data_IF_325372417417
#
_entry.id   IF_325372417417
#
_cell.length_a   1.000
_cell.length_b   1.000
_cell.length_c   1.000
_cell.angle_alpha   90.00
_cell.angle_beta   90.00
_cell.angle_gamma   90.00
#
_symmetry.space_group_name_H-M   'P 1'
#
loop_
_entity.id
_entity.type
_entity.pdbx_description
1 polymer ?
#
# COMPACT_ATOMS: atom_id res chain seq x y z
N UNK A 1 10.20 -23.58 0.31
CA UNK A 1 11.11 -23.68 -1.19
C UNK A 1 11.15 -21.89 -0.85
N UNK A 2 12.27 -21.22 -0.89
CA UNK A 2 12.32 -19.59 -0.62
C UNK A 2 12.77 -19.31 -2.20
N UNK A 3 11.97 -18.26 -2.65
CA UNK A 3 12.27 -17.59 -3.70
C UNK A 3 13.02 -16.45 -3.97
N UNK A 4 14.07 -16.26 -4.87
CA UNK A 4 15.02 -14.96 -4.93
C UNK A 4 14.65 -14.37 -5.95
N UNK A 5 14.60 -13.30 -5.72
CA UNK A 5 14.10 -12.38 -6.45
C UNK A 5 15.65 -11.30 -6.39
N UNK A 6 15.57 -10.96 -7.94
CA UNK A 6 16.41 -10.07 -8.20
C UNK A 6 16.08 -8.14 -8.02
N UNK A 7 16.06 -8.08 -6.46
CA UNK A 7 15.77 -6.76 -6.31
C UNK A 7 16.77 -5.76 -6.72
N UNK A 8 17.94 -5.98 -6.97
CA UNK A 8 18.75 -5.63 -7.50
C UNK A 8 18.38 -4.76 -8.91
N UNK A 9 17.64 -5.36 -9.64
CA UNK A 9 16.83 -4.55 -10.70
C UNK A 9 15.64 -3.45 -10.34
N UNK A 10 15.32 -3.16 -9.26
CA UNK A 10 14.26 -2.07 -8.62
C UNK A 10 15.04 -1.17 -8.13
N UNK A 11 14.68 -0.44 -9.59
CA UNK A 11 15.39 0.65 -9.35
C UNK A 11 14.49 1.94 -9.55
N UNK A 12 14.70 3.23 -8.98
CA UNK A 12 14.18 4.68 -8.57
C UNK A 12 13.28 4.94 -9.69
N UNK A 13 13.14 4.68 -11.14
CA UNK A 13 12.33 4.73 -12.09
C UNK A 13 11.07 3.81 -11.68
N UNK A 14 10.96 2.81 -11.39
CA UNK A 14 10.06 1.94 -10.62
C UNK A 14 9.19 2.50 -9.55
N UNK A 15 10.26 3.41 -8.43
CA UNK A 15 9.51 4.39 -7.49
C UNK A 15 8.46 5.11 -7.92
N UNK A 16 9.52 6.04 -8.83
CA UNK A 16 8.79 7.25 -9.32
C UNK A 16 7.56 6.59 -10.14
N UNK A 17 7.33 6.02 -11.15
CA UNK A 17 5.98 5.26 -11.61
C UNK A 17 4.98 4.73 -10.60
N UNK A 18 5.31 4.37 -9.30
CA UNK A 18 4.23 3.76 -8.29
C UNK A 18 4.18 5.03 -7.57
N UNK A 19 4.51 6.18 -7.25
CA UNK A 19 4.84 7.56 -6.89
C UNK A 19 3.36 8.50 -8.11
N UNK A 20 3.85 8.36 -9.48
CA UNK A 20 2.65 9.42 -10.14
C UNK A 20 1.49 8.20 -10.31
N UNK A 21 1.74 6.63 -10.21
CA UNK A 21 0.25 6.17 -10.10
C UNK A 21 -0.76 6.20 -9.20
N UNK A 22 0.39 6.45 -7.77
CA UNK A 22 -0.72 6.89 -6.00
C UNK A 22 -1.03 8.09 -6.34
N UNK A 23 -0.50 8.88 -6.58
CA UNK A 23 -1.00 10.52 -6.57
C UNK A 23 -2.06 10.59 -7.56
N UNK A 24 -2.66 10.01 -8.83
CA UNK A 24 -3.03 10.37 -9.76
C UNK A 24 -4.40 9.66 -8.55
N UNK A 25 -4.33 8.79 -7.91
CA UNK A 25 -5.86 8.28 -6.88
C UNK A 25 -5.89 9.22 -5.50
N UNK A 26 -4.70 9.48 -5.20
CA UNK A 26 -4.65 10.21 -4.01
C UNK A 26 -5.58 11.60 -3.78
N UNK A 27 -5.56 12.15 -4.84
CA UNK A 27 -5.80 13.98 -5.33
C UNK A 27 -7.81 13.78 -5.18
N UNK A 28 -8.07 12.46 -5.40
CA UNK A 28 -9.68 12.65 -4.99
C UNK A 28 -10.35 12.57 -3.70
N UNK A 29 -9.10 12.33 -2.72
CA UNK A 29 -10.04 11.36 -1.54
C UNK A 29 -9.86 12.45 0.13
N UNK A 30 -9.09 13.62 -0.16
CA UNK A 30 -8.42 14.89 0.89
C UNK A 30 -10.49 15.33 1.71
N UNK A 31 -11.22 15.39 0.79
CA UNK A 31 -12.33 15.68 1.36
C UNK A 31 -13.21 14.96 2.40
N UNK A 32 -12.33 13.67 2.71
CA UNK A 32 -12.92 12.78 3.85
C UNK A 32 -12.64 13.34 5.23
N UNK A 33 -11.44 14.10 5.79
CA UNK A 33 -11.33 14.49 6.58
C UNK A 33 -11.18 16.18 6.79
N UNK A 34 -11.75 16.92 7.93
CA UNK A 34 -11.79 18.50 7.97
C UNK A 34 -10.64 19.02 8.59
N UNK A 35 -10.03 18.24 9.06
CA UNK A 35 -8.52 18.53 9.29
C UNK A 35 -7.21 18.38 8.28
N UNK A 36 -7.30 17.86 7.09
CA UNK A 36 -6.50 17.23 6.08
C UNK A 36 -6.94 17.78 5.23
N UNK A 37 -5.98 19.24 4.31
CA UNK A 37 -5.98 19.51 2.89
C UNK A 37 -5.43 18.71 2.05
N UNK A 38 -5.16 19.52 0.97
CA UNK A 38 -4.31 18.75 -0.19
C UNK A 38 -3.11 18.18 0.17
N UNK A 39 -3.18 16.70 -0.11
CA UNK A 39 -1.90 15.99 0.19
C UNK A 39 -1.53 15.25 -1.08
N UNK A 40 -0.08 15.22 -1.11
CA UNK A 40 0.56 14.63 -2.55
C UNK A 40 2.11 13.68 -1.88
N UNK A 41 2.36 12.88 -3.02
CA UNK A 41 3.72 12.15 -2.16
C UNK A 41 4.54 12.78 -3.47
N UNK A 42 5.75 13.11 -2.22
CA UNK A 42 6.63 13.88 -2.44
C UNK A 42 7.69 13.12 -3.07
N UNK A 43 8.29 11.99 -2.51
CA UNK A 43 8.88 11.04 -2.88
C UNK A 43 8.63 9.66 -2.55
N UNK A 44 9.27 8.25 -2.89
CA UNK A 44 8.93 7.01 -2.63
C UNK A 44 9.78 5.87 -3.00
N UNK A 45 10.26 5.01 -2.13
CA UNK A 45 11.31 4.33 -2.54
C UNK A 45 10.84 3.13 -1.64
N UNK A 46 11.30 1.82 -2.78
CA UNK A 46 10.98 0.68 -2.76
C UNK A 46 11.89 -0.25 -1.78
N UNK A 47 12.58 0.46 -1.13
CA UNK A 47 13.76 -0.02 -0.20
C UNK A 47 15.02 -0.80 -1.34
N UNK A 48 15.91 -0.90 -0.47
CA UNK A 48 17.16 -1.92 -0.74
C UNK A 48 16.94 -2.98 -0.44
N UNK A 49 16.40 -4.01 0.16
CA UNK A 49 15.76 -4.32 0.97
C UNK A 49 14.79 -5.31 -0.02
N UNK A 50 15.04 -6.71 -0.06
CA UNK A 50 13.99 -7.35 -0.95
C UNK A 50 12.44 -7.90 0.30
N UNK A 51 11.68 -8.50 -0.07
CA UNK A 51 10.65 -9.02 0.37
C UNK A 51 11.31 -10.30 0.42
N UNK A 52 11.16 -11.41 1.60
CA UNK A 52 10.93 -12.72 1.57
C UNK A 52 9.90 -13.63 1.13
N UNK A 53 9.91 -14.24 0.18
CA UNK A 53 9.05 -15.37 -0.44
C UNK A 53 9.03 -16.98 -0.06
N UNK A 54 8.03 -17.42 0.80
CA UNK A 54 7.99 -18.91 0.92
C UNK A 54 6.75 -19.49 0.16
N UNK A 55 6.64 -20.40 -0.59
CA UNK A 55 5.49 -21.19 -1.32
C UNK A 55 5.21 -22.24 -0.19
N UNK A 56 4.02 -21.35 -0.08
CA UNK A 56 3.01 -22.38 0.60
C UNK A 56 2.23 -23.86 0.00
N UNK A 57 2.12 -23.48 -1.26
CA UNK A 57 1.06 -23.94 -2.60
C UNK A 57 1.35 -23.94 -3.79
N UNK A 58 0.82 -24.87 -4.65
CA UNK A 58 0.93 -24.36 -5.79
C UNK A 58 -0.09 -25.61 -6.45
N UNK A 59 -1.31 -25.61 -6.78
CA UNK A 59 -2.19 -25.77 -7.39
C UNK A 59 -3.13 -25.40 -8.32
N UNK A 60 -4.12 -26.05 -8.91
CA UNK A 60 -4.87 -25.56 -9.99
C UNK A 60 -5.43 -24.45 -9.23
N UNK A 61 -6.07 -23.18 -10.27
CA UNK A 61 -6.92 -22.16 -9.73
C UNK A 61 -7.97 -21.89 -9.48
N UNK A 62 -7.57 -21.53 -7.78
CA UNK A 62 -9.71 -21.33 -7.44
C UNK A 62 -10.29 -20.23 -8.01
N UNK A 63 -10.93 -20.89 -8.50
CA UNK A 63 -12.29 -20.31 -9.04
C UNK A 63 -13.34 -19.40 -8.88
N UNK A 64 -13.06 -19.10 -7.55
CA UNK A 64 -13.61 -18.05 -6.76
C UNK A 64 -12.66 -17.07 -6.79
N UNK A 65 -11.74 -16.75 -6.63
CA UNK A 65 -10.43 -16.05 -6.75
C UNK A 65 -10.57 -15.52 -8.36
N UNK A 66 -10.43 -16.71 -9.65
CA UNK A 66 -10.24 -15.97 -10.77
C UNK A 66 -11.77 -15.16 -11.22
N UNK A 67 -12.74 -15.47 -10.85
CA UNK A 67 -14.27 -15.65 -11.48
C UNK A 67 -14.48 -16.66 -12.35
N UNK A 68 -13.41 -17.64 -12.57
CA UNK A 68 -13.89 -18.40 -14.34
C UNK A 68 -13.14 -19.81 -13.83
N UNK A 69 -13.58 -20.84 -14.29
CA UNK A 69 -12.64 -22.01 -14.72
C UNK A 69 -11.57 -21.88 -15.63
N UNK A 70 -10.30 -22.05 -14.93
CA UNK A 70 -9.27 -22.05 -15.66
C UNK A 70 -8.40 -23.26 -16.10
N UNK A 71 -8.40 -24.44 -17.11
CA UNK A 71 -8.10 -25.75 -17.13
C UNK A 71 -6.55 -25.74 -17.37
N UNK A 72 -5.77 -24.74 -17.90
CA UNK A 72 -4.52 -24.29 -18.06
C UNK A 72 -3.92 -23.53 -17.35
N UNK A 73 -4.51 -22.80 -16.35
CA UNK A 73 -3.77 -22.09 -15.54
C UNK A 73 -3.03 -22.80 -14.40
N UNK A 74 -2.74 -21.81 -13.70
CA UNK A 74 -1.72 -22.10 -12.14
C UNK A 74 -1.62 -21.17 -11.05
N UNK A 75 -1.96 -21.44 -9.97
CA UNK A 75 -2.02 -21.03 -8.89
C UNK A 75 -1.11 -21.13 -7.72
N UNK A 76 -0.04 -19.89 -7.38
CA UNK A 76 0.60 -20.26 -6.91
C UNK A 76 0.13 -19.68 -5.06
N UNK A 77 0.28 -19.78 -4.26
CA UNK A 77 0.17 -19.21 -3.03
C UNK A 77 1.55 -19.36 -1.86
N UNK A 78 1.77 -18.01 -1.97
CA UNK A 78 3.20 -17.79 -0.95
C UNK A 78 3.30 -17.16 -0.13
N UNK A 79 3.53 -17.16 1.06
CA UNK A 79 3.88 -15.98 2.36
C UNK A 79 5.04 -15.14 2.04
N UNK A 80 4.40 -13.88 2.27
CA UNK A 80 5.10 -12.76 1.95
C UNK A 80 5.54 -12.34 3.11
N UNK A 81 6.60 -11.87 3.12
CA UNK A 81 6.82 -11.25 4.51
C UNK A 81 8.16 -9.90 4.08
N UNK A 82 7.77 -8.65 4.03
CA UNK A 82 8.57 -7.68 4.44
C UNK A 82 9.01 -6.83 5.60
N UNK A 83 10.25 -6.93 6.20
CA UNK A 83 10.80 -5.70 6.87
C UNK A 83 12.08 -5.18 5.99
N UNK A 84 11.71 -4.10 5.42
CA UNK A 84 12.68 -3.32 5.06
C UNK A 84 12.70 -1.94 5.26
N UNK A 85 13.24 -1.52 4.28
CA UNK A 85 13.48 0.40 4.23
C UNK A 85 12.37 1.25 3.07
N UNK A 86 11.79 0.38 2.85
CA UNK A 86 10.91 1.42 1.89
C UNK A 86 10.41 2.83 2.64
N UNK A 87 9.88 3.38 2.33
CA UNK A 87 9.40 4.81 2.77
C UNK A 87 8.67 5.69 1.79
N UNK A 88 7.79 6.22 2.09
CA UNK A 88 6.91 7.36 1.24
C UNK A 88 6.66 8.91 1.96
N UNK A 89 7.19 9.75 1.24
CA UNK A 89 7.52 11.30 1.78
C UNK A 89 6.04 11.84 1.27
N UNK A 90 5.23 12.59 2.41
CA UNK A 90 4.23 12.74 2.08
C UNK A 90 3.89 14.31 2.39
N UNK A 91 3.72 15.10 1.45
CA UNK A 91 3.66 16.81 1.64
C UNK A 91 1.91 16.81 2.04
N UNK A 92 1.56 17.17 3.23
CA UNK A 92 0.15 17.37 3.20
C UNK A 92 -0.29 18.78 3.82
N UNK A 93 -1.45 19.51 3.69
CA UNK A 93 -1.72 20.65 4.62
C UNK A 93 -2.69 20.23 5.62
N UNK A 94 -2.62 20.63 6.40
CA UNK A 94 -2.75 20.24 8.09
C UNK A 94 -3.76 21.41 8.59
N UNK A 95 -5.20 21.61 8.77
CA UNK A 95 -6.23 22.72 8.71
C UNK A 95 -6.35 22.63 10.54
N UNK A 96 -6.57 23.67 10.84
CA UNK A 96 -6.78 24.44 12.67
C UNK A 96 -8.31 24.52 12.19
N UNK A 97 -9.02 23.90 13.13
CA UNK A 97 -10.42 24.70 12.91
C UNK A 97 -10.80 25.30 14.34
N UNK A 98 -10.14 25.96 14.48
CA UNK A 98 -9.97 26.87 16.25
C UNK A 98 -9.36 28.11 16.49
N UNK A 99 -10.04 29.02 16.79
CA UNK A 99 -11.54 29.21 17.27
C UNK A 99 -12.71 28.95 16.31
N UNK A 100 -12.23 29.11 14.65
CA UNK A 100 -13.11 29.56 13.45
C UNK A 100 -13.12 28.00 12.46
N UNK A 101 -13.72 27.90 11.75
CA UNK A 101 -13.30 26.51 10.79
C UNK A 101 -12.63 27.25 9.53
N UNK A 102 -11.25 26.66 9.39
CA UNK A 102 -10.27 27.24 8.45
C UNK A 102 -9.39 28.40 8.48
N UNK A 103 -9.22 27.80 9.76
CA UNK A 103 -8.83 29.41 10.96
C UNK A 103 -7.04 29.63 10.64
N UNK A 104 -6.24 28.31 10.36
CA UNK A 104 -4.98 28.46 10.04
C UNK A 104 -5.02 27.25 9.09
N UNK A 105 -3.60 27.05 8.09
CA UNK A 105 -3.45 25.75 7.38
C UNK A 105 -2.27 26.05 7.62
N UNK A 106 -1.33 24.51 7.72
CA UNK A 106 0.18 24.66 7.81
C UNK A 106 0.94 23.63 6.86
N UNK A 107 1.76 23.75 6.05
CA UNK A 107 2.23 22.44 5.22
C UNK A 107 3.09 21.31 6.78
N UNK A 108 2.71 20.37 6.18
CA UNK A 108 2.94 19.28 7.44
C UNK A 108 4.22 18.09 6.23
N UNK A 109 5.31 17.68 6.44
CA UNK A 109 5.97 16.77 6.05
C UNK A 109 5.75 15.88 6.71
N UNK A 110 5.36 14.89 6.10
CA UNK A 110 5.14 13.08 6.86
C UNK A 110 5.87 12.18 5.89
N UNK A 111 7.24 11.50 6.35
CA UNK A 111 7.57 10.45 6.37
C UNK A 111 6.88 9.01 6.56
N UNK A 112 6.39 8.40 6.26
CA UNK A 112 6.19 6.98 6.52
C UNK A 112 7.15 5.45 6.19
N UNK A 113 7.75 5.63 6.95
CA UNK A 113 9.02 4.34 6.63
C UNK A 113 8.72 3.15 7.53
N UNK A 114 9.85 1.86 6.56
CA UNK A 114 9.76 0.78 7.50
C UNK A 114 8.50 0.02 7.63
N UNK A 115 8.10 -0.18 6.35
CA UNK A 115 6.87 -0.94 6.47
C UNK A 115 6.95 -2.50 6.73
N UNK A 116 6.52 -3.02 7.93
CA UNK A 116 6.48 -4.22 8.37
C UNK A 116 5.13 -4.82 7.44
N UNK A 117 5.06 -5.67 6.48
CA UNK A 117 4.27 -6.56 5.67
C UNK A 117 4.86 -8.20 6.07
N UNK A 118 3.00 -8.58 6.47
CA UNK A 118 2.97 -9.99 6.55
C UNK A 118 1.93 -10.57 6.27
N UNK A 119 1.54 -11.51 5.11
CA UNK A 119 0.41 -12.45 4.63
C UNK A 119 0.31 -13.30 3.27
N UNK A 120 -0.53 -14.35 3.46
CA UNK A 120 -0.28 -15.26 2.11
C UNK A 120 -1.21 -14.70 0.83
N UNK A 121 -0.38 -14.76 0.13
CA UNK A 121 -1.13 -13.95 -1.21
C UNK A 121 -1.14 -15.16 -2.24
N UNK A 122 -1.92 -15.09 -3.23
CA UNK A 122 -1.92 -15.81 -4.57
C UNK A 122 -1.78 -15.21 -5.70
N UNK A 123 -0.69 -15.88 -6.53
CA UNK A 123 -0.59 -15.55 -7.93
C UNK A 123 -1.31 -16.36 -8.94
N UNK A 124 -2.06 -15.70 -9.40
CA UNK A 124 -2.54 -17.01 -10.68
C UNK A 124 -2.00 -16.38 -11.78
N UNK A 125 -1.88 -17.73 -12.26
CA UNK A 125 -1.48 -17.41 -13.87
C UNK A 125 -2.07 -17.68 -14.72
N UNK A 126 -2.99 -17.41 -15.49
CA UNK A 126 -3.85 -17.90 -16.54
C UNK A 126 -3.99 -17.51 -17.85
N UNK A 127 -4.44 -17.92 -19.55
CA UNK A 127 -4.44 -17.94 -20.19
C UNK A 127 -4.07 -16.34 -20.87
N UNK A 128 -4.56 -15.11 -20.67
CA UNK A 128 -4.27 -14.07 -20.87
C UNK A 128 -4.40 -12.75 -20.03
N UNK A 129 -4.18 -13.49 -18.68
CA UNK A 129 -4.07 -12.68 -17.45
C UNK A 129 -3.34 -13.30 -16.52
N UNK A 130 -3.25 -12.49 -15.28
CA UNK A 130 -2.32 -12.52 -13.44
C UNK A 130 -3.23 -12.22 -12.85
N UNK A 131 -3.31 -12.61 -11.99
CA UNK A 131 -4.15 -12.19 -10.67
C UNK A 131 -3.37 -12.17 -9.87
N UNK A 132 -3.48 -11.29 -9.13
CA UNK A 132 -3.02 -11.31 -7.73
C UNK A 132 -3.94 -10.60 -6.37
N UNK A 133 -3.79 -11.50 -4.93
CA UNK A 133 -4.27 -10.77 -3.92
C UNK A 133 -3.90 -11.32 -2.71
N UNK A 134 -4.23 -10.75 -1.84
CA UNK A 134 -3.74 -11.54 -0.62
C UNK A 134 -5.27 -12.16 0.10
N UNK A 135 -4.72 -13.06 1.12
CA UNK A 135 -5.59 -14.12 1.34
C UNK A 135 -6.04 -13.75 2.73
N UNK A 136 -6.75 -13.39 3.42
CA UNK A 136 -6.78 -13.78 4.75
C UNK A 136 -6.79 -15.32 5.78
N UNK A 137 -6.27 -14.77 6.57
CA UNK A 137 -5.78 -16.54 7.43
C UNK A 137 -7.16 -16.90 8.09
N UNK A 138 -6.92 -18.08 7.84
CA UNK A 138 -8.64 -18.60 9.00
C UNK A 138 -8.52 -18.11 10.34
N UNK A 139 -9.56 -17.50 10.40
CA UNK A 139 -9.74 -16.97 11.92
C UNK A 139 -10.11 -15.32 11.10
N UNK A 140 -9.32 -14.72 10.90
CA UNK A 140 -9.01 -13.21 10.09
C UNK A 140 -11.20 -13.16 9.31
N UNK A 141 -11.70 -11.89 9.94
CA UNK A 141 -12.72 -11.55 9.15
C UNK A 141 -11.88 -10.36 7.89
N UNK A 142 -12.36 -11.49 6.57
CA UNK A 142 -12.26 -10.31 5.32
C UNK A 142 -12.16 -8.39 5.46
N UNK A 143 -13.14 -8.54 6.19
CA UNK A 143 -13.27 -6.87 6.61
C UNK A 143 -11.86 -6.70 7.54
N UNK A 144 -12.16 -7.30 8.43
CA UNK A 144 -10.63 -6.91 9.08
C UNK A 144 -8.59 -6.86 8.80
N UNK A 145 -8.51 -8.23 7.86
CA UNK A 145 -7.63 -8.35 7.47
C UNK A 145 -6.73 -7.35 6.41
N UNK A 146 -5.71 -7.18 7.01
CA UNK A 146 -4.62 -6.41 6.46
C UNK A 146 -3.09 -6.78 6.20
N UNK A 147 -2.54 -6.93 5.08
CA UNK A 147 -0.99 -7.24 4.92
C UNK A 147 0.14 -6.20 5.58
N UNK A 148 -0.38 -5.03 6.14
CA UNK A 148 0.31 -4.21 6.51
C UNK A 148 -0.06 -4.48 8.11
N UNK A 149 1.05 -4.43 9.05
CA UNK A 149 1.21 -4.78 10.17
C UNK A 149 1.82 -3.75 10.73
N UNK A 150 3.13 -3.04 10.61
CA UNK A 150 3.15 -2.03 11.41
C UNK A 150 4.05 -0.56 10.42
N UNK A 151 4.72 0.35 10.51
CA UNK A 151 4.97 1.62 10.09
C UNK A 151 5.35 2.69 11.08
N UNK A 152 6.91 2.78 10.86
CA UNK A 152 7.65 4.26 11.30
C UNK A 152 7.05 5.79 10.79
N UNK A 153 6.79 6.48 11.52
CA UNK A 153 6.34 8.16 10.98
C UNK A 153 7.64 8.71 11.94
N UNK A 154 7.94 9.56 10.89
CA UNK A 154 8.99 11.01 11.06
C UNK A 154 8.24 11.64 10.42
N UNK A 155 7.53 13.03 10.97
CA UNK A 155 6.98 14.58 10.84
C UNK A 155 7.93 15.86 10.87
N UNK A 156 8.10 16.35 10.17
CA UNK A 156 8.83 16.97 9.97
C UNK A 156 7.94 18.65 10.03
N UNK A 157 7.40 19.32 11.37
CA UNK A 157 6.90 20.56 11.01
C UNK A 157 7.52 21.74 10.83
N UNK A 158 6.80 22.82 9.88
CA UNK A 158 7.63 24.32 10.20
C UNK A 158 7.46 24.92 11.11
N UNK A 159 8.92 25.85 11.36
CA UNK A 159 8.84 26.68 12.48
C UNK A 159 8.20 27.15 13.52
N UNK A 160 6.58 27.69 12.69
CA UNK A 160 5.83 28.68 13.75
C UNK A 160 4.95 27.61 14.13
N UNK A 161 4.87 26.33 14.89
CA UNK A 161 3.44 25.78 14.88
C UNK A 161 3.85 24.83 16.36
N UNK A 162 4.91 25.26 17.25
CA UNK A 162 4.84 24.29 18.80
C UNK A 162 3.44 24.02 19.36
N UNK A 163 2.44 24.37 19.04
CA UNK A 163 1.31 23.83 20.03
C UNK A 163 0.63 22.84 18.85
N UNK A 164 1.25 22.41 17.93
CA UNK A 164 -0.04 21.55 16.62
C UNK A 164 0.68 19.79 17.32
N UNK A 165 0.97 19.75 18.66
CA UNK A 165 1.20 17.98 18.43
C UNK A 165 0.30 17.06 18.76
N UNK A 166 -0.74 17.71 19.54
CA UNK A 166 -2.26 16.76 19.87
C UNK A 166 -2.68 16.59 18.42
N UNK A 167 -2.28 17.26 17.40
CA UNK A 167 -2.86 16.54 15.88
C UNK A 167 -2.01 15.90 14.95
N UNK A 168 -0.82 15.46 15.31
CA UNK A 168 -0.44 14.73 14.64
C UNK A 168 -0.40 13.09 14.45
N UNK A 169 -0.81 12.95 15.81
CA UNK A 169 -1.63 11.03 15.74
C UNK A 169 -2.82 11.17 15.05
N UNK A 170 -3.45 11.95 14.62
CA UNK A 170 -4.72 11.98 14.18
C UNK A 170 -4.57 11.67 12.40
N UNK A 171 -3.42 12.51 12.22
CA UNK A 171 -2.52 12.70 10.71
C UNK A 171 -2.08 11.48 10.70
N UNK A 172 -1.58 10.92 11.40
CA UNK A 172 -0.56 9.71 11.63
C UNK A 172 -1.55 8.19 11.01
N UNK A 173 -2.38 8.56 12.16
CA UNK A 173 -3.51 7.35 11.83
C UNK A 173 -4.32 7.85 10.76
N UNK A 174 -4.70 8.56 10.51
CA UNK A 174 -5.25 9.16 9.16
C UNK A 174 -4.71 8.41 8.12
N UNK A 175 -3.25 8.83 7.27
CA UNK A 175 -2.10 7.87 6.77
C UNK A 175 -2.80 6.74 6.67
N UNK A 176 -2.05 5.82 8.07
CA UNK A 176 -2.58 4.33 7.75
C UNK A 176 -3.65 3.65 7.89
N UNK A 177 -4.89 4.15 7.82
CA UNK A 177 -6.45 4.07 7.37
C UNK A 177 -6.39 4.27 6.11
N UNK A 178 -5.79 5.20 5.61
CA UNK A 178 -6.02 5.21 4.26
C UNK A 178 -5.14 4.45 3.42
N UNK A 179 -3.68 4.13 3.92
CA UNK A 179 -3.07 3.18 3.36
C UNK A 179 -3.41 1.68 3.42
N UNK A 180 -4.12 1.21 4.73
CA UNK A 180 -4.63 -0.15 4.63
C UNK A 180 -5.86 -0.07 4.04
N UNK A 181 -7.22 0.76 3.64
CA UNK A 181 -8.29 1.08 2.67
C UNK A 181 -7.48 0.81 1.50
N UNK A 182 -6.94 1.15 1.03
CA UNK A 182 -6.06 0.76 -0.48
C UNK A 182 -5.27 -0.53 -0.59
N UNK A 183 -4.73 -0.98 0.39
CA UNK A 183 -4.62 -2.18 0.24
C UNK A 183 -5.47 -3.19 0.29
N UNK A 184 -6.69 -3.01 1.42
CA UNK A 184 -7.87 -4.04 0.94
C UNK A 184 -8.40 -3.90 0.00
N UNK A 185 -8.69 -2.22 -0.60
CA UNK A 185 -9.90 -2.33 -1.96
C UNK A 185 -8.93 -3.16 -2.71
N UNK A 186 -7.86 -2.93 -2.99
CA UNK A 186 -7.13 -3.55 -4.57
C UNK A 186 -6.01 -4.35 -4.33
N UNK A 187 -6.19 -4.95 -3.53
CA UNK A 187 -4.85 -6.56 -3.03
C UNK A 187 -5.41 -7.19 -2.23
N UNK A 188 -6.85 -6.90 -1.19
CA UNK A 188 -7.28 -7.88 -0.42
C UNK A 188 -8.11 -8.92 -0.80
N UNK A 189 -8.75 -10.18 -0.73
CA UNK A 189 -9.59 -10.74 -1.29
C UNK A 189 -11.11 -10.01 -0.26
N UNK A 190 -12.15 -10.06 -1.29
CA UNK A 190 -12.45 -10.29 -2.44
C UNK A 190 -12.00 -9.71 -4.21
N UNK A 191 -11.03 -8.71 -3.52
CA UNK A 191 -10.67 -7.54 -4.74
C UNK A 191 -9.03 -8.63 -5.00
N UNK A 192 -9.02 -8.25 -6.29
CA UNK A 192 -7.60 -8.32 -6.71
C UNK A 192 -7.22 -7.68 -8.24
N UNK A 193 -5.93 -7.47 -8.00
CA UNK A 193 -5.05 -6.79 -8.93
C UNK A 193 -5.28 -7.86 -10.72
N UNK A 194 -5.41 -7.52 -11.39
CA UNK A 194 -5.56 -8.26 -12.82
C UNK A 194 -4.60 -7.40 -13.77
N UNK A 195 -3.98 -8.50 -13.85
CA UNK A 195 -3.02 -7.88 -14.79
C UNK A 195 -2.95 -8.35 -16.33
N UNK A 196 -3.32 -7.74 -17.43
CA UNK A 196 -3.49 -8.49 -19.09
C UNK A 196 -1.86 -9.30 -19.45
N UNK A 197 -1.76 -10.05 -19.89
CA UNK A 197 -0.68 -10.97 -20.15
C UNK A 197 0.29 -10.05 -21.34
N UNK A 198 -0.51 -9.43 -22.09
CA UNK A 198 -0.42 -8.22 -23.32
C UNK A 198 0.19 -7.16 -22.95
N UNK A 199 0.29 -7.02 -21.75
CA UNK A 199 0.69 -5.48 -20.78
C UNK A 199 2.13 -5.81 -20.58
N UNK A 200 2.75 -7.50 -20.48
CA UNK A 200 4.25 -7.89 -20.10
C UNK A 200 5.13 -7.68 -21.61
N UNK A 201 4.71 -8.02 -22.81
CA UNK A 201 5.07 -8.37 -24.03
C UNK A 201 5.41 -6.22 -24.72
N UNK A 202 5.37 -5.64 -24.31
CA UNK A 202 5.42 -4.13 -24.56
C UNK A 202 6.60 -3.40 -23.57
#
# INVERSE_FOLDING_TARGET
MSLKIYWDRVTEKHSIKLMNYLNERISGLTETYDMVGDMKITNLSLGSKPPKFEIVQISDPDALILGSKSPNGIELRAKISYDGDAFIEIQAEFKVNLPTPNFISFPVNVKVSNPIFSGIATVIYDTDKVCFCFLPENGDSPDDFTPLKDVKFETQLGDSAQQVLVDLDKLQNFIVDLIKTYLKKYLVFPNKMTIPLNEFNN
#
